data_IF_934495249723
#
_entry.id   IF_934495249723
#
_cell.length_a   1.000
_cell.length_b   1.000
_cell.length_c   1.000
_cell.angle_alpha   90.00
_cell.angle_beta   90.00
_cell.angle_gamma   90.00
#
_symmetry.space_group_name_H-M   'P 1'
#
loop_
_entity.id
_entity.type
_entity.pdbx_description
1 polymer ?
#
# COMPACT_ATOMS: atom_id res chain seq x y z
N UNK A 1 23.11 -5.64 -14.82
CA UNK A 1 22.22 -4.86 -15.83
C UNK A 1 22.26 -3.54 -15.45
N UNK A 2 22.49 -2.83 -14.24
CA UNK A 2 22.53 -1.72 -14.24
C UNK A 2 23.80 -0.89 -14.33
N UNK A 3 24.84 -1.36 -15.17
CA UNK A 3 26.46 -1.05 -15.01
C UNK A 3 26.54 0.63 -15.70
N UNK A 4 25.52 0.65 -17.07
CA UNK A 4 25.43 1.73 -17.79
C UNK A 4 24.17 2.81 -17.41
N UNK A 5 23.40 2.46 -16.42
CA UNK A 5 22.44 3.48 -16.19
C UNK A 5 23.30 4.71 -14.98
N UNK A 6 22.78 5.83 -15.55
CA UNK A 6 22.86 7.03 -15.30
C UNK A 6 22.43 7.52 -14.25
N UNK A 7 23.03 8.47 -13.01
CA UNK A 7 22.52 8.69 -12.12
C UNK A 7 22.09 10.43 -12.14
N UNK A 8 21.55 10.86 -11.40
CA UNK A 8 21.12 12.10 -11.53
C UNK A 8 20.37 12.82 -10.75
N UNK A 9 20.47 14.07 -9.99
CA UNK A 9 19.42 14.79 -8.86
C UNK A 9 20.01 13.89 -7.61
N UNK A 10 20.40 13.54 -6.82
CA UNK A 10 20.40 13.20 -5.54
C UNK A 10 20.18 14.18 -4.80
N UNK A 11 19.31 14.09 -3.97
CA UNK A 11 18.83 15.00 -2.44
C UNK A 11 19.29 13.88 -1.22
N UNK A 12 19.27 14.27 -0.46
CA UNK A 12 19.54 13.31 0.99
C UNK A 12 18.87 14.66 1.92
N UNK A 13 18.09 14.46 3.01
CA UNK A 13 18.19 15.59 3.88
C UNK A 13 16.84 14.92 4.90
N UNK A 14 17.98 15.15 6.19
CA UNK A 14 17.33 14.66 7.50
C UNK A 14 17.10 16.04 7.92
N UNK A 15 16.37 16.52 8.73
CA UNK A 15 16.16 17.51 9.21
C UNK A 15 15.22 17.51 10.49
N UNK A 16 16.42 17.63 12.04
CA UNK A 16 15.46 17.12 13.37
C UNK A 16 14.24 18.20 13.83
N UNK A 17 15.01 19.12 13.58
CA UNK A 17 13.63 20.31 13.94
C UNK A 17 12.25 19.82 13.29
N UNK A 18 12.15 19.78 11.91
CA UNK A 18 11.13 19.67 11.12
C UNK A 18 10.41 18.44 11.16
N UNK A 19 11.47 17.12 11.88
CA UNK A 19 11.16 15.95 12.18
C UNK A 19 10.95 14.99 10.93
N UNK A 20 11.88 15.62 9.84
CA UNK A 20 12.02 15.68 7.97
C UNK A 20 12.82 14.52 7.92
N UNK A 21 12.61 13.48 7.01
CA UNK A 21 13.76 12.66 6.71
C UNK A 21 13.41 12.33 5.17
N UNK A 22 13.75 12.98 4.10
CA UNK A 22 13.86 12.36 2.97
C UNK A 22 14.71 12.97 2.21
N UNK A 23 14.67 11.86 0.92
CA UNK A 23 16.38 11.41 0.14
C UNK A 23 14.95 10.73 -1.95
N UNK A 24 15.93 11.12 -2.28
CA UNK A 24 15.16 11.05 -3.96
C UNK A 24 16.87 10.79 -4.77
N UNK A 25 16.73 9.66 -5.75
CA UNK A 25 17.36 10.00 -6.72
C UNK A 25 16.81 9.84 -8.04
N UNK A 26 17.30 10.28 -8.90
CA UNK A 26 16.73 10.01 -10.65
C UNK A 26 18.03 9.23 -11.41
N UNK A 27 17.51 7.98 -11.85
CA UNK A 27 17.82 7.12 -12.99
C UNK A 27 17.48 7.91 -14.14
N UNK A 28 18.47 7.24 -15.17
CA UNK A 28 18.21 7.72 -16.42
C UNK A 28 18.54 6.00 -17.25
N UNK A 29 17.22 5.74 -17.90
CA UNK A 29 17.61 4.29 -18.06
C UNK A 29 18.57 4.29 -19.57
N UNK A 30 18.65 2.96 -20.34
CA UNK A 30 19.19 2.85 -21.62
C UNK A 30 18.41 3.58 -22.60
N UNK A 31 17.22 3.41 -22.30
CA UNK A 31 16.26 4.28 -23.14
C UNK A 31 15.66 5.31 -23.32
N UNK A 32 16.88 6.31 -22.25
CA UNK A 32 16.98 7.88 -22.09
C UNK A 32 15.29 8.07 -20.74
N UNK A 33 14.66 6.92 -20.77
CA UNK A 33 13.37 7.16 -19.61
C UNK A 33 13.92 7.34 -18.59
N UNK A 34 13.34 8.10 -17.86
CA UNK A 34 13.52 8.58 -16.31
C UNK A 34 13.03 7.68 -15.15
N UNK A 35 13.92 7.08 -14.07
CA UNK A 35 13.19 6.51 -12.91
C UNK A 35 13.53 7.48 -12.21
N UNK A 36 12.15 7.90 -11.34
CA UNK A 36 12.61 8.79 -9.72
C UNK A 36 12.17 8.13 -8.57
N UNK A 37 13.20 7.34 -8.08
CA UNK A 37 12.86 6.86 -7.05
C UNK A 37 13.47 7.57 -5.57
N UNK A 38 12.55 7.25 -4.94
CA UNK A 38 11.95 7.52 -3.56
C UNK A 38 12.33 6.61 -2.42
N UNK A 39 13.64 7.29 -1.66
CA UNK A 39 13.63 6.28 -0.60
C UNK A 39 13.22 6.19 0.78
N UNK A 40 12.71 5.32 1.29
CA UNK A 40 12.05 4.54 2.40
C UNK A 40 12.07 5.11 3.38
N UNK A 41 11.97 5.15 4.67
CA UNK A 41 12.57 5.58 6.05
C UNK A 41 14.01 4.69 6.35
N UNK A 42 14.69 5.45 6.58
CA UNK A 42 16.05 5.02 7.12
C UNK A 42 15.78 4.12 8.67
N UNK A 43 16.81 4.20 8.56
CA UNK A 43 16.98 3.34 10.56
C UNK A 43 17.35 4.31 11.55
N UNK A 44 17.08 5.72 11.42
CA UNK A 44 16.71 7.04 11.86
C UNK A 44 15.19 6.97 12.35
N UNK A 45 15.72 7.66 13.69
CA UNK A 45 14.62 7.59 14.94
C UNK A 45 13.45 9.01 14.25
N UNK A 46 14.44 9.69 13.43
CA UNK A 46 13.57 11.05 12.67
C UNK A 46 12.46 10.51 11.82
N UNK A 47 12.73 9.13 11.25
CA UNK A 47 12.59 8.41 10.04
C UNK A 47 11.09 8.03 10.42
N UNK A 48 11.47 7.61 11.41
CA UNK A 48 10.39 6.72 12.05
C UNK A 48 9.04 7.65 12.45
N UNK A 49 9.54 8.37 13.05
CA UNK A 49 8.73 9.72 13.77
C UNK A 49 7.83 10.36 12.47
N UNK A 50 8.35 10.29 10.99
CA UNK A 50 8.20 10.90 10.22
C UNK A 50 6.61 9.43 9.96
N UNK A 51 7.14 8.77 9.60
CA UNK A 51 6.30 7.23 9.16
C UNK A 51 5.13 7.09 9.88
N UNK A 52 5.60 7.52 11.19
CA UNK A 52 4.29 7.18 12.19
C UNK A 52 3.33 8.83 12.55
N UNK A 53 3.94 9.60 11.61
CA UNK A 53 3.02 11.25 11.27
C UNK A 53 2.15 10.85 10.09
N UNK A 54 2.85 10.23 9.33
CA UNK A 54 2.15 10.16 8.02
C UNK A 54 0.83 9.35 7.85
N UNK A 55 0.88 8.28 8.53
CA UNK A 55 -0.44 7.28 9.32
C UNK A 55 -1.86 8.51 10.01
N UNK A 56 -1.38 9.51 10.44
CA UNK A 56 -2.29 10.48 11.08
C UNK A 56 -2.62 11.78 10.52
N UNK A 57 -1.13 12.43 9.64
CA UNK A 57 -1.28 13.61 9.14
C UNK A 57 -0.73 13.41 7.33
N UNK A 58 -1.45 14.68 6.63
CA UNK A 58 -1.22 14.30 5.36
C UNK A 58 -1.50 16.28 4.83
N UNK A 59 -0.43 17.05 4.13
CA UNK A 59 0.30 16.31 4.24
C UNK A 59 1.76 16.42 5.37
N UNK A 60 2.61 15.16 5.41
CA UNK A 60 4.05 15.49 5.55
C UNK A 60 5.25 16.20 5.13
N UNK A 61 6.25 16.77 5.90
CA UNK A 61 6.84 17.62 5.08
C UNK A 61 7.88 16.44 4.13
N UNK A 62 8.35 15.35 4.25
CA UNK A 62 8.58 14.45 3.01
C UNK A 62 7.69 14.26 1.60
N UNK A 63 6.26 14.63 2.19
CA UNK A 63 5.45 14.41 1.01
C UNK A 63 5.70 16.28 -0.02
N UNK A 64 5.89 16.62 0.64
CA UNK A 64 5.89 18.32 0.02
C UNK A 64 6.92 18.44 -0.58
N UNK A 65 8.30 18.05 -0.16
CA UNK A 65 9.49 17.89 -0.38
C UNK A 65 9.64 16.88 -1.89
N UNK A 66 8.76 15.84 -1.89
CA UNK A 66 8.41 14.50 -2.96
C UNK A 66 8.11 15.81 -4.34
N UNK A 67 7.07 16.42 -4.08
CA UNK A 67 6.41 16.91 -4.94
C UNK A 67 7.27 17.79 -5.60
N UNK A 68 7.82 18.82 -4.81
CA UNK A 68 9.24 19.71 -5.04
C UNK A 68 10.34 18.93 -6.27
N UNK A 69 10.68 17.81 -5.77
CA UNK A 69 11.93 17.42 -6.25
C UNK A 69 11.25 16.60 -7.68
N UNK A 70 10.48 16.10 -8.30
CA UNK A 70 9.69 15.83 -9.11
C UNK A 70 9.47 17.16 -10.07
N UNK A 71 8.89 17.82 -9.39
CA UNK A 71 8.68 19.50 -10.57
C UNK A 71 10.07 19.72 -10.92
N UNK A 72 11.04 19.86 -9.93
CA UNK A 72 12.11 20.46 -9.89
C UNK A 72 13.03 19.63 -11.12
N UNK A 73 13.14 18.02 -11.11
CA UNK A 73 14.03 17.41 -11.84
C UNK A 73 12.87 17.40 -13.58
N UNK A 74 11.60 16.98 -13.65
CA UNK A 74 11.39 17.22 -14.40
C UNK A 74 10.91 18.53 -15.18
N UNK A 75 11.28 19.56 -14.60
CA UNK A 75 11.49 21.04 -14.94
C UNK A 75 12.96 21.02 -15.76
N UNK A 76 13.93 20.23 -15.52
CA UNK A 76 14.52 20.18 -16.38
C UNK A 76 15.17 18.87 -17.06
N UNK A 77 14.54 18.17 -17.13
CA UNK A 77 14.82 16.09 -18.05
C UNK A 77 13.04 16.21 -18.14
N UNK A 78 12.75 16.54 -19.71
CA UNK A 78 11.47 16.48 -20.33
C UNK A 78 10.96 15.07 -20.68
N UNK A 79 11.78 14.08 -20.26
CA UNK A 79 11.62 12.43 -20.97
C UNK A 79 10.25 12.03 -20.33
N UNK A 80 10.03 10.85 -20.36
CA UNK A 80 8.75 9.77 -19.82
C UNK A 80 9.29 9.87 -18.88
N UNK A 81 8.95 9.55 -17.66
CA UNK A 81 9.72 9.08 -16.45
C UNK A 81 8.29 7.90 -15.38
N UNK A 82 9.26 7.05 -15.10
CA UNK A 82 8.30 6.14 -14.14
C UNK A 82 8.98 6.87 -12.72
N UNK A 83 8.24 6.25 -11.73
CA UNK A 83 8.47 7.24 -10.56
C UNK A 83 8.23 5.52 -8.98
N UNK A 84 8.50 5.81 -8.50
CA UNK A 84 8.53 4.50 -6.93
C UNK A 84 9.11 4.93 -5.76
N UNK A 85 8.75 4.06 -5.33
CA UNK A 85 9.43 3.43 -4.11
C UNK A 85 9.22 2.44 -3.76
N UNK A 86 9.98 2.06 -2.17
CA UNK A 86 9.60 1.48 -1.33
C UNK A 86 8.77 1.54 0.33
N UNK A 87 7.87 1.16 0.58
CA UNK A 87 7.38 1.85 2.23
C UNK A 87 7.50 3.21 2.67
N UNK A 88 7.69 4.05 2.96
CA UNK A 88 7.43 5.31 2.71
C UNK A 88 7.92 6.51 1.83
N UNK A 89 8.73 5.62 1.16
CA UNK A 89 9.06 6.10 -0.36
C UNK A 89 7.87 5.78 -1.87
N UNK A 90 6.78 4.36 -1.69
CA UNK A 90 5.54 4.30 -2.11
C UNK A 90 4.94 4.98 -1.59
N UNK A 91 4.57 5.49 -1.09
CA UNK A 91 3.60 6.50 -0.32
C UNK A 91 4.01 7.77 -1.10
N UNK A 92 4.94 8.66 -1.00
CA UNK A 92 5.87 9.95 -1.41
C UNK A 92 5.49 9.44 -3.08
N UNK A 93 5.78 8.47 -3.44
CA UNK A 93 5.47 8.04 -5.29
C UNK A 93 4.31 8.42 -5.83
N UNK A 94 3.22 8.10 -5.04
CA UNK A 94 2.01 8.28 -5.07
C UNK A 94 1.59 9.58 -4.97
N UNK A 95 2.04 10.23 -4.04
CA UNK A 95 1.33 11.64 -3.04
C UNK A 95 2.04 12.76 -4.40
N UNK A 96 3.47 12.15 -4.99
CA UNK A 96 4.03 13.56 -5.00
C UNK A 96 3.33 13.37 -6.76
N UNK A 97 2.89 11.70 -7.35
CA UNK A 97 2.02 11.99 -8.75
C UNK A 97 0.78 12.78 -8.65
N UNK A 98 0.28 12.49 -7.26
CA UNK A 98 -1.29 13.25 -7.62
C UNK A 98 -0.91 14.94 -7.45
N UNK A 99 -0.12 15.32 -6.81
CA UNK A 99 -0.20 16.67 -6.53
C UNK A 99 1.47 17.43 -7.63
N UNK A 100 2.22 16.67 -8.42
CA UNK A 100 2.57 17.62 -9.58
C UNK A 100 1.80 18.27 -10.38
N UNK A 101 2.62 18.77 -10.81
CA UNK A 101 1.92 20.24 -11.81
C UNK A 101 1.10 19.00 -13.21
N UNK A 102 -0.09 19.28 -13.89
CA UNK A 102 -0.65 18.62 -14.75
C UNK A 102 0.35 18.07 -15.96
N UNK A 103 0.91 19.31 -16.57
CA UNK A 103 1.75 18.56 -17.59
C UNK A 103 2.17 18.02 -17.42
N UNK A 104 3.59 17.72 -15.87
CA UNK A 104 4.28 16.29 -15.64
C UNK A 104 3.47 16.15 -15.33
N UNK A 105 1.97 15.44 -14.86
CA UNK A 105 1.66 13.99 -14.78
C UNK A 105 1.29 13.48 -15.81
N UNK A 106 1.14 14.09 -16.76
CA UNK A 106 1.14 13.52 -18.09
C UNK A 106 2.04 12.48 -18.66
N UNK A 107 3.29 12.94 -18.24
CA UNK A 107 4.32 12.41 -18.82
C UNK A 107 4.44 11.25 -17.79
N UNK A 108 4.03 10.62 -16.71
CA UNK A 108 4.07 9.54 -15.86
C UNK A 108 3.47 8.51 -16.65
N UNK A 109 4.65 7.39 -16.54
CA UNK A 109 4.20 6.27 -17.34
C UNK A 109 3.34 4.95 -16.58
N UNK A 110 4.59 5.20 -15.61
CA UNK A 110 3.84 3.86 -14.09
C UNK A 110 4.33 4.92 -12.77
N UNK A 111 3.34 4.35 -11.64
CA UNK A 111 3.96 4.82 -10.44
C UNK A 111 3.81 3.66 -9.56
N UNK A 112 5.47 3.00 -9.17
CA UNK A 112 5.45 1.66 -8.26
C UNK A 112 5.60 2.25 -6.87
N UNK A 113 4.61 1.98 -6.41
CA UNK A 113 4.54 1.44 -4.79
C UNK A 113 4.82 -0.07 -3.99
N UNK A 114 5.80 -0.27 -3.27
CA UNK A 114 6.13 -1.38 -3.20
C UNK A 114 6.05 -1.46 -1.72
N UNK A 115 4.47 -2.05 -0.84
CA UNK A 115 4.22 -2.61 0.31
C UNK A 115 4.55 -0.37 1.36
N UNK A 116 4.05 0.27 0.29
CA UNK A 116 4.10 1.72 0.93
C UNK A 116 2.43 1.36 1.46
N UNK A 117 2.41 3.04 2.42
CA UNK A 117 0.93 2.64 3.00
C UNK A 117 0.15 3.37 2.05
N UNK A 118 -1.46 3.42 2.17
CA UNK A 118 -2.03 4.03 1.21
C UNK A 118 -2.48 5.88 2.08
N UNK A 119 -3.58 6.53 1.57
CA UNK A 119 -3.55 7.79 2.09
C UNK A 119 -4.80 7.36 2.79
N UNK A 120 -5.30 8.61 4.04
CA UNK A 120 -6.89 8.73 4.37
C UNK A 120 -7.64 9.45 3.02
N UNK A 121 -9.21 9.21 3.15
CA UNK A 121 -9.82 9.01 2.16
C UNK A 121 -10.11 10.78 1.92
N UNK A 122 -9.80 11.25 2.35
CA UNK A 122 -9.80 12.85 2.52
C UNK A 122 -8.72 13.47 1.30
N UNK A 123 -7.66 12.94 1.61
CA UNK A 123 -6.62 13.27 0.47
C UNK A 123 -6.50 12.40 -0.93
N UNK A 124 -7.29 11.42 -0.54
CA UNK A 124 -7.07 10.64 -1.95
C UNK A 124 -8.52 11.90 -3.06
N UNK A 125 -9.47 12.31 -2.44
CA UNK A 125 -10.68 13.07 -2.98
C UNK A 125 -9.58 14.98 -3.10
N UNK A 126 -9.27 15.19 -2.36
CA UNK A 126 -8.98 16.33 -2.46
C UNK A 126 -8.09 16.55 -3.34
N UNK A 127 -6.79 15.79 -3.43
CA UNK A 127 -5.55 15.58 -4.77
C UNK A 127 -5.82 14.88 -5.72
N UNK A 128 -7.00 14.56 -6.02
CA UNK A 128 -7.89 13.62 -7.36
C UNK A 128 -7.06 12.79 -7.52
N UNK A 129 -6.89 11.54 -6.88
CA UNK A 129 -6.25 10.34 -7.09
C UNK A 129 -6.98 9.94 -8.68
N UNK A 130 -7.96 9.82 -8.70
CA UNK A 130 -8.78 9.27 -9.53
C UNK A 130 -7.81 9.40 -11.42
N UNK A 131 -6.85 10.49 -11.20
CA UNK A 131 -6.16 11.03 -12.40
C UNK A 131 -5.40 10.13 -12.75
N UNK A 132 -4.36 9.79 -11.90
CA UNK A 132 -3.32 8.50 -11.66
C UNK A 132 -3.88 7.27 -11.22
N UNK A 133 -4.62 6.58 -10.80
CA UNK A 133 -5.72 5.36 -10.29
C UNK A 133 -4.81 4.68 -11.27
N UNK A 134 -5.22 4.53 -12.36
CA UNK A 134 -5.12 3.25 -13.71
C UNK A 134 -3.81 3.25 -13.89
N UNK A 135 -2.63 4.05 -13.79
CA UNK A 135 -1.09 4.22 -13.66
C UNK A 135 -0.15 3.32 -12.33
N UNK A 136 -0.85 3.38 -10.96
CA UNK A 136 -0.56 2.48 -10.18
C UNK A 136 -0.38 1.72 -10.19
N UNK A 137 0.95 1.25 -9.55
CA UNK A 137 1.18 -0.41 -9.13
C UNK A 137 1.83 -0.47 -7.98
N UNK A 138 0.88 -1.00 -7.43
CA UNK A 138 1.01 -1.39 -5.72
C UNK A 138 1.16 -2.98 -5.57
N UNK A 139 2.21 -2.94 -5.26
CA UNK A 139 2.91 -4.48 -4.61
C UNK A 139 2.92 -4.47 -3.24
N UNK A 140 2.09 -5.67 -2.64
CA UNK A 140 2.34 -5.95 -1.06
C UNK A 140 2.96 -7.40 -1.19
N UNK A 141 3.55 -7.49 0.11
CA UNK A 141 3.87 -9.25 0.18
C UNK A 141 2.11 -10.22 1.14
N UNK A 142 2.18 -11.04 0.74
CA UNK A 142 0.98 -11.65 1.80
C UNK A 142 0.50 -11.25 3.38
N UNK A 143 1.65 -11.07 4.20
CA UNK A 143 1.63 -10.34 5.40
C UNK A 143 1.37 -9.20 5.75
N UNK A 144 1.62 -8.33 4.77
CA UNK A 144 1.30 -6.58 4.72
C UNK A 144 0.48 -5.87 5.73
N UNK A 145 1.43 -5.36 6.44
CA UNK A 145 0.91 -4.60 7.17
C UNK A 145 0.94 -2.91 7.29
N UNK A 146 1.98 -2.67 6.81
CA UNK A 146 2.36 -1.40 6.30
C UNK A 146 1.75 -0.82 4.90
N UNK A 147 1.92 -1.83 3.89
CA UNK A 147 1.12 -1.27 2.56
C UNK A 147 -0.52 -1.45 2.79
N UNK A 148 -1.27 -1.91 3.79
CA UNK A 148 -2.37 -1.72 4.40
C UNK A 148 -2.81 -0.86 5.11
N UNK A 149 -2.22 -0.33 5.65
CA UNK A 149 -2.60 1.30 6.50
C UNK A 149 -3.36 1.98 4.99
N UNK A 150 -4.66 2.52 5.44
CA UNK A 150 -5.38 3.12 4.72
C UNK A 150 -5.71 2.58 3.39
N UNK A 151 -5.60 1.07 3.15
CA UNK A 151 -5.79 0.70 1.58
C UNK A 151 -7.08 0.12 1.72
N UNK A 152 -7.94 0.57 0.64
CA UNK A 152 -9.46 0.57 0.65
C UNK A 152 -9.94 -0.10 -0.73
N UNK A 153 -9.36 0.63 -1.57
CA UNK A 153 -10.24 0.19 -3.03
C UNK A 153 -9.15 -0.02 -4.11
N UNK A 154 -7.93 0.12 -4.19
CA UNK A 154 -6.84 -0.03 -5.07
C UNK A 154 -6.21 -1.35 -5.37
N UNK A 155 -6.39 -1.30 -6.54
CA UNK A 155 -5.78 -3.19 -7.09
C UNK A 155 -4.55 -2.70 -6.64
N UNK A 156 -3.87 -3.76 -6.07
CA UNK A 156 -2.87 -4.51 -5.57
C UNK A 156 -2.73 -5.85 -6.22
N UNK A 157 -1.36 -5.94 -6.31
CA UNK A 157 -1.03 -7.50 -6.69
C UNK A 157 -0.13 -8.32 -5.11
N UNK A 158 -0.52 -9.23 -5.15
CA UNK A 158 0.06 -9.64 -3.48
C UNK A 158 1.66 -10.91 -4.69
N UNK A 159 2.27 -10.69 -3.81
CA UNK A 159 3.80 -11.16 -4.04
C UNK A 159 4.33 -12.35 -2.93
N UNK A 160 4.65 -13.03 -3.43
CA UNK A 160 5.56 -14.28 -2.65
C UNK A 160 6.49 -13.48 -1.70
N UNK A 161 6.81 -14.16 -0.75
CA UNK A 161 8.21 -13.43 -0.15
C UNK A 161 8.92 -15.44 0.99
N UNK A 162 10.06 -15.06 1.00
CA UNK A 162 10.98 -16.30 1.78
C UNK A 162 10.58 -15.90 3.04
N UNK A 163 10.43 -14.58 3.52
CA UNK A 163 10.16 -14.17 4.73
C UNK A 163 8.95 -14.30 5.78
N UNK A 164 8.64 -14.14 6.82
CA UNK A 164 7.62 -14.39 7.37
C UNK A 164 7.16 -13.21 8.41
N UNK A 165 5.65 -12.77 8.47
CA UNK A 165 4.93 -11.55 9.10
C UNK A 165 5.92 -10.09 8.50
N UNK A 166 5.97 -9.18 9.40
CA UNK A 166 6.96 -8.06 9.26
C UNK A 166 8.20 -8.25 8.54
N UNK A 167 8.45 -9.13 8.43
CA UNK A 167 10.35 -9.28 7.65
C UNK A 167 9.96 -9.73 6.34
N UNK A 168 8.30 -9.89 5.84
CA UNK A 168 7.83 -9.51 4.56
C UNK A 168 8.14 -8.29 3.96
N UNK A 169 7.96 -7.22 4.85
CA UNK A 169 8.37 -5.89 4.41
C UNK A 169 9.53 -5.53 3.51
N UNK A 170 9.94 -6.37 4.06
CA UNK A 170 11.45 -6.18 3.02
C UNK A 170 11.31 -6.77 1.83
N UNK A 171 11.58 -5.96 0.63
CA UNK A 171 11.30 -6.07 -0.68
C UNK A 171 12.41 -7.43 -1.28
N UNK A 172 13.52 -7.19 -1.00
CA UNK A 172 14.76 -7.80 -0.89
C UNK A 172 14.47 -9.30 -0.62
N UNK A 173 13.83 -10.17 0.42
CA UNK A 173 12.79 -10.70 0.65
C UNK A 173 11.99 -11.52 -0.51
N UNK A 174 11.24 -10.83 -1.15
CA UNK A 174 10.42 -11.43 -2.64
C UNK A 174 11.01 -11.87 -3.37
N UNK A 175 10.67 -13.02 -3.98
CA UNK A 175 10.60 -13.78 -4.95
C UNK A 175 10.48 -13.13 -6.58
N UNK A 176 11.13 -13.84 -7.11
CA UNK A 176 11.67 -12.90 -8.74
C UNK A 176 11.70 -14.13 -8.95
N UNK A 177 10.65 -14.96 -10.36
CA UNK A 177 11.18 -15.22 -11.75
C UNK A 177 11.41 -14.88 -12.82
N UNK A 178 12.04 -14.83 -13.60
CA UNK A 178 12.73 -14.19 -14.65
C UNK A 178 12.88 -12.91 -14.67
N UNK A 179 11.60 -11.85 -14.92
CA UNK A 179 11.91 -10.38 -14.93
C UNK A 179 10.52 -10.31 -13.94
N UNK A 180 9.66 -10.50 -13.45
CA UNK A 180 8.64 -10.28 -12.61
C UNK A 180 8.63 -11.11 -10.98
N UNK A 181 8.39 -10.40 -10.07
CA UNK A 181 7.66 -10.89 -9.01
C UNK A 181 6.60 -11.95 -9.06
N UNK A 182 7.12 -12.52 -7.99
CA UNK A 182 5.93 -13.99 -8.01
C UNK A 182 4.59 -13.79 -7.35
N UNK A 183 3.07 -14.05 -8.10
CA UNK A 183 2.29 -13.75 -8.11
C UNK A 183 1.50 -14.49 -7.04
N UNK A 184 0.65 -14.17 -6.03
CA UNK A 184 -0.10 -15.24 -5.08
C UNK A 184 -1.02 -15.64 -4.85
N UNK A 185 -1.89 -14.33 -5.75
CA UNK A 185 -3.40 -14.42 -5.27
C UNK A 185 -3.59 -13.33 -4.61
N UNK A 186 -3.65 -13.20 -2.80
CA UNK A 186 -4.14 -12.39 -1.93
C UNK A 186 -3.54 -12.52 -0.90
N UNK A 187 -3.51 -11.45 -0.39
CA UNK A 187 -3.45 -11.33 1.39
C UNK A 187 -4.46 -12.28 2.40
N UNK A 188 -3.76 -12.88 3.34
CA UNK A 188 -4.23 -13.50 4.09
C UNK A 188 -5.68 -13.40 4.88
N UNK A 189 -6.62 -13.95 5.24
CA UNK A 189 -7.93 -13.61 5.17
C UNK A 189 -7.51 -13.12 6.72
N UNK A 190 -6.70 -13.42 7.80
CA UNK A 190 -6.53 -13.16 8.94
C UNK A 190 -5.45 -11.93 9.31
N UNK A 191 -5.19 -11.32 8.05
CA UNK A 191 -4.19 -10.17 7.89
C UNK A 191 -5.08 -9.01 7.48
N UNK A 192 -6.35 -9.79 6.70
CA UNK A 192 -7.15 -8.65 6.21
C UNK A 192 -7.58 -8.30 7.60
N UNK A 193 -8.53 -8.97 8.57
CA UNK A 193 -9.36 -8.82 9.96
C UNK A 193 -8.24 -7.89 10.09
N UNK A 194 -7.06 -8.18 10.88
CA UNK A 194 -5.98 -6.97 11.31
C UNK A 194 -5.98 -6.26 11.08
N UNK A 195 -6.04 -6.01 9.48
CA UNK A 195 -5.86 -4.71 8.73
C UNK A 195 -6.76 -3.71 9.14
N UNK A 196 -7.92 -4.32 8.62
CA UNK A 196 -9.34 -3.42 8.86
C UNK A 196 -9.50 -2.94 10.67
N UNK A 197 -9.19 -3.67 11.26
CA UNK A 197 -9.22 -3.40 13.08
C UNK A 197 -8.43 -2.07 13.23
N UNK A 198 -7.03 -1.98 12.39
CA UNK A 198 -6.18 -1.15 12.80
C UNK A 198 -6.39 -0.21 12.13
N UNK A 199 -6.91 -0.34 10.68
CA UNK A 199 -7.01 1.14 9.97
C UNK A 199 -8.79 1.83 10.62
N UNK A 200 -9.74 0.89 11.35
CA UNK A 200 -10.63 1.45 11.58
C UNK A 200 -10.19 1.93 13.49
N UNK A 201 -9.65 1.24 13.86
CA UNK A 201 -8.45 2.17 15.30
C UNK A 201 -7.73 3.41 15.38
N UNK A 202 -7.02 3.44 13.45
CA UNK A 202 -6.46 4.50 13.76
C UNK A 202 -7.09 5.72 13.15
N UNK A 203 -8.55 5.76 12.54
CA UNK A 203 -9.60 6.51 12.45
C UNK A 203 -10.63 7.24 13.40
N UNK A 204 -10.37 6.06 14.20
CA UNK A 204 -11.15 6.57 15.49
C UNK A 204 -10.52 7.12 16.61
N UNK A 205 -8.87 7.64 16.09
CA UNK A 205 -8.12 8.40 16.84
C UNK A 205 -8.57 10.28 16.70
N UNK A 206 -8.88 10.94 17.85
CA UNK A 206 -8.41 12.38 17.28
C UNK A 206 -6.80 12.48 17.47
N UNK A 207 -6.73 14.56 17.33
CA UNK A 207 -5.44 14.69 16.83
C UNK A 207 -4.64 14.70 18.40
N UNK A 208 -5.39 14.51 19.23
CA UNK A 208 -4.52 14.66 20.71
C UNK A 208 -4.31 13.40 20.66
N UNK A 209 -4.65 12.03 20.83
CA UNK A 209 -4.70 10.91 20.68
C UNK A 209 -3.42 10.73 20.10
N UNK A 210 -3.60 10.92 18.77
CA UNK A 210 -2.76 10.68 17.73
C UNK A 210 -1.06 11.05 18.07
N UNK A 211 -1.25 12.11 18.56
CA UNK A 211 -0.21 12.90 18.89
C UNK A 211 0.79 12.49 20.01
N UNK A 212 -0.15 12.04 21.25
CA UNK A 212 0.75 11.71 22.60
C UNK A 212 0.79 10.60 22.23
N UNK A 213 0.15 9.26 21.16
CA UNK A 213 0.72 8.01 20.80
C UNK A 213 1.71 7.94 19.94
N UNK A 214 1.82 8.50 19.12
CA UNK A 214 3.12 8.38 18.40
C UNK A 214 4.16 9.12 19.07
N UNK A 215 4.30 10.33 20.02
CA UNK A 215 5.44 10.85 20.99
C UNK A 215 5.95 10.13 21.82
N UNK A 216 4.39 9.05 22.58
CA UNK A 216 5.26 8.15 23.49
C UNK A 216 5.62 6.73 22.79
N UNK A 217 5.35 6.02 21.82
CA UNK A 217 5.69 5.17 21.21
C UNK A 217 7.78 5.78 20.64
N UNK A 218 7.14 6.66 19.78
CA UNK A 218 8.67 7.10 20.02
C UNK A 218 9.62 7.11 21.18
N UNK A 219 9.17 7.44 21.88
CA UNK A 219 10.05 7.46 23.40
C UNK A 219 10.47 5.98 23.98
N UNK A 220 9.33 5.06 23.24
CA UNK A 220 9.79 4.20 23.99
C UNK A 220 10.74 3.09 23.23
N UNK A 221 10.46 3.41 21.54
CA UNK A 221 11.59 3.13 20.85
C UNK A 221 12.87 3.45 21.00
N UNK A 222 12.94 4.94 21.25
CA UNK A 222 14.29 5.26 21.58
C UNK A 222 14.73 5.02 23.39
N UNK A 223 13.94 5.10 23.70
CA UNK A 223 14.80 3.80 24.91
C UNK A 223 14.87 2.44 25.41
N UNK A 224 14.34 1.73 24.16
CA UNK A 224 14.59 -0.05 24.28
C UNK A 224 16.05 -0.15 23.63
N UNK A 225 16.72 1.30 23.15
CA UNK A 225 18.19 0.97 22.45
C UNK A 225 17.81 -0.01 21.41
N UNK A 226 16.23 -0.24 21.20
CA UNK A 226 16.88 -0.80 19.58
C UNK A 226 16.96 -0.45 18.27
N UNK A 227 17.61 -0.42 17.34
CA UNK A 227 18.21 0.33 16.28
C UNK A 227 17.46 0.60 15.35
N UNK A 228 15.87 -0.74 15.17
CA UNK A 228 14.91 -0.35 14.20
C UNK A 228 13.54 -1.17 15.12
N UNK A 229 12.55 -0.72 14.43
CA UNK A 229 11.48 -1.71 14.92
C UNK A 229 11.41 -3.21 14.32
N UNK A 230 12.04 -4.02 13.32
CA UNK A 230 11.95 -5.12 13.28
C UNK A 230 12.69 -5.58 15.13
N UNK A 231 14.03 -5.40 15.12
CA UNK A 231 14.64 -5.59 16.48
C UNK A 231 13.49 -5.61 17.35
N UNK A 232 12.97 -4.21 17.33
CA UNK A 232 12.07 -3.96 18.61
C UNK A 232 10.92 -5.04 18.80
N UNK A 233 10.48 -5.60 17.82
CA UNK A 233 9.10 -6.34 17.53
C UNK A 233 10.00 -7.62 17.63
N UNK A 234 11.33 -8.20 17.13
CA UNK A 234 11.72 -9.76 17.24
C UNK A 234 11.95 -9.92 19.27
N UNK A 235 12.54 -8.99 19.42
CA UNK A 235 12.63 -9.33 21.15
C UNK A 235 11.62 -8.59 21.99
N UNK A 236 10.75 -9.51 21.72
CA UNK A 236 9.11 -8.79 22.32
C UNK A 236 8.98 -8.39 23.97
N UNK A 237 9.72 -9.47 24.34
CA UNK A 237 10.09 -10.08 26.13
C UNK A 237 10.70 -8.64 26.53
N UNK A 238 12.03 -7.86 25.67
CA UNK A 238 12.74 -6.78 26.09
C UNK A 238 11.91 -5.51 25.63
N UNK A 239 11.50 -5.50 24.54
CA UNK A 239 10.12 -4.28 24.28
C UNK A 239 9.42 -4.18 25.13
N UNK A 240 8.29 -5.16 25.83
CA UNK A 240 7.69 -4.98 26.24
C UNK A 240 7.82 -4.65 27.88
N UNK A 241 9.36 -4.73 28.26
CA UNK A 241 9.63 -4.34 29.15
C UNK A 241 9.83 -2.83 29.57
N UNK A 242 10.77 -2.76 28.00
CA UNK A 242 11.00 -1.03 27.73
C UNK A 242 9.50 -0.38 27.91
N UNK A 243 8.16 -0.72 27.04
CA UNK A 243 7.20 0.01 27.09
C UNK A 243 6.69 0.02 28.49
N UNK A 244 6.67 -0.76 28.98
CA UNK A 244 6.12 -1.03 30.60
C UNK A 244 7.05 0.33 31.48
N UNK A 245 8.24 0.47 31.09
CA UNK A 245 8.92 1.05 32.31
C UNK A 245 8.73 2.69 31.39
N UNK A 246 8.68 2.56 30.28
CA UNK A 246 8.44 4.38 29.61
C UNK A 246 6.87 4.74 29.92
N UNK A 247 5.81 3.92 30.40
CA UNK A 247 4.77 4.11 30.98
C UNK A 247 4.41 4.68 32.15
N UNK A 248 5.93 4.51 32.91
CA UNK A 248 5.96 4.71 34.02
C UNK A 248 6.34 6.31 34.57
N UNK A 249 6.87 6.46 33.37
CA UNK A 249 7.76 8.12 33.04
C UNK A 249 7.03 8.95 32.78
N UNK A 250 6.16 8.80 31.78
CA UNK A 250 4.58 9.56 31.68
C UNK A 250 4.12 10.20 32.50
N UNK A 251 2.74 11.00 32.97
CA UNK A 251 2.35 11.70 34.25
C UNK A 251 0.91 10.12 33.77
N UNK A 252 -0.07 10.03 34.74
CA UNK A 252 -0.96 9.40 35.23
C UNK A 252 -2.34 9.75 33.68
N UNK A 253 -2.56 10.77 33.44
CA UNK A 253 -3.26 11.31 32.56
C UNK A 253 -2.91 10.33 31.29
N UNK A 254 -1.64 10.93 30.63
CA UNK A 254 -1.33 10.03 29.26
C UNK A 254 -0.88 8.89 29.59
N UNK A 255 -0.67 8.27 30.66
CA UNK A 255 -0.75 6.84 30.47
C UNK A 255 -2.25 6.29 30.78
N UNK A 256 -2.99 6.70 31.47
CA UNK A 256 -4.19 6.63 31.05
C UNK A 256 -4.97 6.72 29.63
N UNK A 257 -4.77 7.65 29.16
CA UNK A 257 -5.12 7.85 27.80
C UNK A 257 -4.35 6.67 26.85
N UNK A 258 -3.05 6.20 27.07
CA UNK A 258 -2.11 5.66 26.01
C UNK A 258 -2.80 4.02 26.24
N UNK A 259 -3.30 3.52 27.71
CA UNK A 259 -4.08 2.63 27.91
C UNK A 259 -5.23 2.49 26.86
N UNK A 260 -6.31 3.46 27.21
CA UNK A 260 -7.65 3.56 26.98
C UNK A 260 -7.23 3.03 25.10
N UNK A 261 -6.48 3.89 24.59
CA UNK A 261 -5.87 3.51 23.14
C UNK A 261 -5.62 2.74 22.93
N UNK A 262 -4.77 2.08 23.35
CA UNK A 262 -4.72 0.30 23.61
C UNK A 262 -5.91 -0.75 23.61
N UNK A 263 -6.70 -0.42 24.80
CA UNK A 263 -7.69 -1.47 24.75
C UNK A 263 -8.78 -1.10 23.88
N UNK A 264 -8.90 0.39 22.85
CA UNK A 264 -9.64 0.67 21.91
C UNK A 264 -9.51 -0.14 20.60
N UNK A 265 -8.13 -0.71 20.33
CA UNK A 265 -7.95 -1.65 19.55
C UNK A 265 -8.03 -3.19 19.59
N UNK A 266 -8.19 -3.33 20.99
CA UNK A 266 -8.08 -4.83 21.27
C UNK A 266 -9.77 -5.18 21.42
N UNK A 267 -10.32 -4.27 21.25
CA UNK A 267 -11.81 -3.87 21.72
C UNK A 267 -12.42 -4.53 19.98
N UNK A 268 -11.48 -3.36 19.30
CA UNK A 268 -12.39 -3.42 17.70
C UNK A 268 -11.65 -4.33 16.76
N UNK A 269 -10.61 -5.34 17.18
CA UNK A 269 -10.12 -6.27 16.89
C UNK A 269 -11.53 -7.64 17.09
N UNK A 270 -11.66 -7.43 18.37
CA UNK A 270 -12.11 -8.72 18.73
C UNK A 270 -13.36 -8.71 17.99
N UNK A 271 -14.34 -7.54 17.97
CA UNK A 271 -14.92 -7.63 16.87
C UNK A 271 -15.34 -8.14 15.70
N UNK A 272 -14.11 -7.58 15.21
CA UNK A 272 -13.95 -7.50 13.52
C UNK A 272 -13.65 -9.49 13.52
N UNK A 273 -12.78 -10.16 14.37
CA UNK A 273 -12.79 -11.68 14.56
C UNK A 273 -13.97 -12.33 14.83
N UNK A 274 -14.84 -11.25 15.64
CA UNK A 274 -16.14 -12.36 16.10
C UNK A 274 -17.26 -12.51 14.76
N UNK A 275 -17.42 -10.81 14.10
CA UNK A 275 -17.88 -11.03 13.02
C UNK A 275 -17.44 -12.08 11.88
N UNK A 276 -16.27 -11.77 11.68
CA UNK A 276 -16.06 -13.53 10.78
C UNK A 276 -15.80 -14.47 11.24
N UNK A 277 -15.75 -14.56 12.29
CA UNK A 277 -16.01 -16.37 13.05
C UNK A 277 -17.86 -16.63 13.12
N UNK A 278 -18.69 -15.13 13.32
CA UNK A 278 -20.11 -16.10 12.84
C UNK A 278 -20.55 -16.62 11.83
N UNK A 279 -21.43 -17.54 11.79
CA UNK A 279 -21.73 -18.22 11.13
C UNK A 279 -22.76 -17.44 10.23
N UNK A 280 -22.23 -17.53 8.78
CA UNK A 280 -23.07 -16.86 7.79
C UNK A 280 -24.25 -17.35 8.37
N UNK A 281 -24.97 -16.58 8.51
CA UNK A 281 -26.51 -16.11 9.06
C UNK A 281 -26.83 -16.41 7.56
N UNK A 282 -27.43 -17.58 7.42
CA UNK A 282 -28.01 -18.64 6.55
C UNK A 282 -28.84 -17.46 4.92
N UNK A 283 -28.02 -17.34 3.91
CA UNK A 283 -28.53 -16.99 2.44
C UNK A 283 -28.81 -18.30 2.14
N UNK A 284 -29.21 -18.77 3.01
CA UNK A 284 -29.73 -20.04 2.39
C UNK A 284 -31.09 -20.03 1.45
N UNK A 285 -32.23 -18.79 1.09
CA UNK A 285 -32.83 -19.08 0.77
C UNK A 285 -32.91 -18.57 -1.01
N UNK A 286 -31.69 -17.87 -1.07
CA UNK A 286 -31.23 -17.50 -2.25
C UNK A 286 -30.37 -18.51 -3.56
N UNK A 287 -29.71 -19.83 -2.61
CA UNK A 287 -29.21 -20.94 -3.58
C UNK A 287 -30.51 -22.24 -3.77
N UNK A 288 -31.64 -22.33 -2.83
CA UNK A 288 -32.37 -22.90 -3.16
C UNK A 288 -33.88 -23.29 -4.12
N UNK A 289 -33.66 -21.52 -4.16
CA UNK A 289 -34.23 -21.25 -5.80
C UNK A 289 -33.52 -21.81 -6.80
N UNK A 290 -32.35 -20.92 -7.04
CA UNK A 290 -31.74 -21.31 -8.08
C UNK A 290 -31.25 -22.95 -8.89
N UNK A 291 -31.54 -23.62 -7.17
CA UNK A 291 -31.66 -25.43 -7.90
C UNK A 291 -32.87 -25.71 -8.15
N UNK A 292 -33.81 -25.07 -7.51
CA UNK A 292 -35.30 -25.20 -8.05
C UNK A 292 -35.48 -24.69 -10.13
N UNK A 293 -35.32 -23.98 -10.02
CA UNK A 293 -34.99 -22.97 -11.34
C UNK A 293 -34.53 -23.93 -12.44
N UNK A 294 -33.15 -24.39 -12.14
CA UNK A 294 -32.36 -24.74 -12.90
C UNK A 294 -32.92 -26.85 -13.46
N UNK A 295 -33.67 -27.14 -12.01
CA UNK A 295 -34.16 -28.31 -12.23
C UNK A 295 -35.66 -28.69 -13.27
N UNK A 296 -36.59 -27.09 -12.81
CA UNK A 296 -37.90 -26.67 -13.43
C UNK A 296 -37.20 -26.53 -15.47
N UNK A 297 -36.21 -25.92 -15.64
CA UNK A 297 -35.73 -26.10 -16.85
C UNK A 297 -35.02 -27.06 -17.62
N UNK A 298 -34.97 -28.36 -16.52
CA UNK A 298 -34.33 -29.46 -17.42
C UNK A 298 -35.19 -30.04 -17.69
N UNK A 299 -36.80 -29.84 -17.03
CA UNK A 299 -38.05 -31.10 -17.79
C UNK A 299 -39.08 -30.15 -18.39
N UNK A 300 -38.59 -29.42 -19.42
CA UNK A 300 -39.79 -29.02 -20.32
C UNK A 300 -38.98 -30.01 -21.59
N UNK A 301 -40.36 -29.95 -21.81
CA UNK A 301 -40.19 -30.68 -23.44
C UNK A 301 -39.86 -29.99 -24.56
N UNK A 302 -38.53 -30.50 -25.57
CA UNK A 302 -38.48 -29.86 -26.67
C UNK A 302 -39.51 -29.69 -27.36
N UNK A 303 -39.91 -28.74 -28.47
CA UNK A 303 -41.06 -28.74 -29.33
C UNK A 303 -40.58 -29.54 -30.54
N UNK A 304 -41.11 -30.45 -30.92
CA UNK A 304 -41.43 -30.74 -32.22
C UNK A 304 -41.85 -30.20 -33.28
N UNK A 305 -40.62 -29.59 -33.96
CA UNK A 305 -40.68 -28.81 -35.08
C UNK A 305 -40.04 -27.95 -35.83
N UNK A 306 -39.11 -27.90 -36.35
CA UNK A 306 -38.28 -27.01 -36.94
C UNK A 306 -37.69 -27.69 -38.40
N UNK A 307 -37.57 -27.21 -39.59
CA UNK A 307 -37.38 -28.06 -40.89
C UNK A 307 -35.84 -27.90 -41.17
N UNK A 308 -35.54 -29.07 -41.86
CA UNK A 308 -34.52 -29.32 -41.89
C UNK A 308 -33.51 -28.08 -43.12
N UNK A 309 -32.51 -27.63 -43.15
CA UNK A 309 -31.96 -26.36 -43.60
C UNK A 309 -30.41 -27.21 -44.27
N UNK A 310 -30.27 -27.91 -44.96
CA UNK A 310 -29.27 -28.53 -45.23
C UNK A 310 -28.97 -27.57 -46.83
N UNK A 311 -27.56 -26.54 -47.01
CA UNK A 311 -27.31 -26.39 -48.01
C UNK A 311 -27.11 -24.74 -48.09
N UNK A 312 -25.76 -24.39 -47.70
CA UNK A 312 -24.90 -23.64 -49.26
C UNK A 312 -23.47 -23.44 -48.20
N UNK A 313 -22.62 -24.50 -49.24
CA UNK A 313 -21.71 -23.82 -49.51
C UNK A 313 -21.49 -23.47 -50.76
N UNK A 314 -20.41 -21.89 -50.29
CA UNK A 314 -19.95 -20.71 -51.61
C UNK A 314 -18.90 -19.80 -50.72
N UNK A 315 -18.08 -20.26 -51.27
CA UNK A 315 -16.70 -19.56 -51.50
C UNK A 315 -16.84 -17.98 -51.57
N UNK A 316 -15.74 -17.54 -50.83
CA UNK A 316 -15.25 -16.73 -51.41
C UNK A 316 -14.08 -16.05 -50.38
N UNK A 317 -12.74 -16.57 -50.82
CA UNK A 317 -11.28 -15.87 -50.38
C UNK A 317 -11.48 -14.37 -51.18
N UNK A 318 -10.85 -13.52 -50.34
CA UNK A 318 -9.66 -12.75 -50.67
C UNK A 318 -9.48 -11.19 -49.90
N UNK A 319 -7.91 -11.26 -49.75
CA UNK A 319 -7.36 -10.16 -49.33
C UNK A 319 -7.21 -9.50 -47.82
N UNK A 320 -6.18 -9.50 -47.23
CA UNK A 320 -5.32 -8.62 -46.86
C UNK A 320 -4.76 -7.63 -47.45
N UNK A 321 -4.58 -5.99 -46.66
CA UNK A 321 -3.50 -5.60 -47.38
C UNK A 321 -2.24 -5.39 -46.33
N UNK A 322 -1.23 -5.58 -46.94
CA UNK A 322 0.11 -5.01 -46.01
C UNK A 322 0.13 -3.99 -46.05
N UNK A 323 0.67 -3.21 -45.35
CA UNK A 323 1.13 -1.56 -45.10
C UNK A 323 2.62 -1.86 -44.26
N UNK A 324 3.46 -0.78 -45.04
CA UNK A 324 4.91 -0.48 -44.90
C UNK A 324 5.07 0.09 -43.42
#
# INVERSE_FOLDING_TARGET
RFRDMKLNCYINLVEKEWETQFSAITFILDDGTLFLAFRGTDETIVGWKEDFNMAFLSPVPGQEYSVKYVNMVTGWLHQPFYIGGHSKGGNLAVYSAMKCAPFVQKRIQKIYSLDGPGFRPEVLKECHYNAIEGRVVKLLPHSSMIGMIFERDIHYRVVESNSHGLLQHDPFSWLVEEDHFVDVGDIYESQKIMNEALNEWILSLNEEQVRTFVETLYQVISASQADDLITFTADWKKSMNAVATALKEVDDQTAEMLRGIIRSLFEIAKVKVREELAPAKKSGRRFRNKKKEEKAEAHRPVPEDAPDATAAQGSAARHAPKLR
#
